data_IF_123653446677
#
_entry.id   IF_123653446677
#
_cell.length_a   1.000
_cell.length_b   1.000
_cell.length_c   1.000
_cell.angle_alpha   90.00
_cell.angle_beta   90.00
_cell.angle_gamma   90.00
#
_symmetry.space_group_name_H-M   'P 1'
#
loop_
_entity.id
_entity.type
_entity.pdbx_description
1 polymer ?
#
# COMPACT_ATOMS: atom_id res chain seq x y z
N UNK A 1 -2.38 1.67 7.04
CA UNK A 1 -1.80 0.44 8.17
C UNK A 1 -2.97 -0.38 8.56
N UNK A 2 -3.48 -1.20 8.34
CA UNK A 2 -4.18 -2.09 8.35
C UNK A 2 -5.29 -2.30 9.19
N UNK A 3 -6.09 -1.40 9.09
CA UNK A 3 -7.75 -2.07 9.26
C UNK A 3 -7.91 -2.18 7.73
N UNK A 4 -8.59 -3.77 7.51
CA UNK A 4 -9.06 -3.94 6.71
C UNK A 4 -9.95 -3.66 6.04
N UNK A 5 -9.44 -2.51 5.30
CA UNK A 5 -10.97 -1.69 4.57
C UNK A 5 -11.62 -2.47 3.87
N UNK A 6 -11.65 -3.52 2.99
CA UNK A 6 -12.10 -4.17 1.73
C UNK A 6 -12.10 -5.58 2.36
N UNK A 7 -13.09 -6.35 2.14
CA UNK A 7 -12.95 -7.61 1.96
C UNK A 7 -12.40 -8.67 0.68
N UNK A 8 -12.21 -9.46 0.30
CA UNK A 8 -11.36 -10.24 -0.49
C UNK A 8 -12.52 -10.81 -1.43
N UNK A 9 -13.68 -10.87 -0.77
CA UNK A 9 -14.90 -11.33 -1.96
C UNK A 9 -15.70 -9.89 -2.69
N UNK A 10 -14.99 -8.71 -2.03
CA UNK A 10 -15.63 -7.87 -2.89
C UNK A 10 -14.41 -7.17 -3.75
N UNK A 11 -13.27 -8.01 -4.41
CA UNK A 11 -12.63 -7.92 -5.24
C UNK A 11 -12.70 -7.82 -6.50
N UNK A 12 -12.59 -6.67 -7.06
CA UNK A 12 -13.02 -6.96 -8.66
C UNK A 12 -12.31 -7.55 -9.77
N UNK A 13 -12.50 -9.11 -9.33
CA UNK A 13 -12.05 -10.30 -9.95
C UNK A 13 -11.86 -9.96 -11.26
N UNK A 14 -13.23 -9.47 -12.31
CA UNK A 14 -13.42 -9.65 -13.42
C UNK A 14 -12.26 -7.95 -14.21
N UNK A 15 -12.00 -7.17 -13.45
CA UNK A 15 -10.29 -6.66 -13.25
C UNK A 15 -9.02 -7.13 -13.64
N UNK A 16 -9.05 -7.50 -11.99
CA UNK A 16 -7.67 -8.40 -11.96
C UNK A 16 -7.21 -9.69 -12.97
N UNK A 17 -8.74 -10.25 -13.34
CA UNK A 17 -8.24 -11.69 -14.19
C UNK A 17 -7.87 -10.69 -15.82
N UNK A 18 -8.49 -9.30 -16.37
CA UNK A 18 -8.02 -8.88 -17.24
C UNK A 18 -6.60 -8.22 -17.23
N UNK A 19 -5.84 -7.99 -16.27
CA UNK A 19 -4.96 -7.65 -16.06
C UNK A 19 -3.19 -8.98 -15.79
N UNK A 20 -4.08 -10.16 -15.73
CA UNK A 20 -3.34 -11.08 -15.72
C UNK A 20 -3.11 -11.28 -14.34
N UNK A 21 -3.73 -10.73 -13.00
CA UNK A 21 -3.59 -11.02 -11.48
C UNK A 21 -4.72 -11.89 -11.11
N UNK A 22 -4.96 -12.54 -12.14
CA UNK A 22 -6.22 -13.76 -11.48
C UNK A 22 -6.28 -14.41 -12.77
N UNK A 23 -7.10 -15.88 -12.54
CA UNK A 23 -7.13 -16.63 -13.61
C UNK A 23 -7.63 -17.76 -12.66
N UNK A 24 -8.82 -18.23 -13.55
CA UNK A 24 -9.80 -19.58 -12.76
C UNK A 24 -10.11 -18.85 -11.47
N UNK A 25 -10.48 -18.34 -11.31
CA UNK A 25 -10.87 -17.42 -9.73
C UNK A 25 -9.89 -17.73 -8.67
N UNK A 26 -8.35 -17.84 -8.67
CA UNK A 26 -7.64 -17.68 -8.26
C UNK A 26 -6.83 -16.71 -8.40
N UNK A 27 -6.16 -16.19 -7.32
CA UNK A 27 -4.88 -14.45 -7.58
C UNK A 27 -3.81 -15.32 -8.04
N UNK A 28 -3.28 -14.33 -8.72
CA UNK A 28 -1.81 -14.29 -9.04
C UNK A 28 -1.17 -13.20 -8.89
N UNK A 29 -1.41 -12.58 -7.32
CA UNK A 29 -0.62 -11.51 -6.64
C UNK A 29 0.16 -11.64 -5.65
N UNK A 30 1.11 -11.49 -5.03
CA UNK A 30 1.93 -11.81 -3.65
C UNK A 30 0.54 -11.43 -2.35
N UNK A 31 1.02 -12.34 -1.18
CA UNK A 31 0.32 -11.98 -0.23
C UNK A 31 0.32 -10.38 0.21
N UNK A 32 1.90 -10.39 -0.21
CA UNK A 32 2.31 -8.96 0.64
C UNK A 32 0.67 -7.70 -0.41
N UNK A 33 1.06 -7.80 -1.32
CA UNK A 33 0.61 -6.74 -2.31
C UNK A 33 -0.99 -6.84 -2.58
N UNK A 34 -1.90 -8.72 -1.94
CA UNK A 34 -3.44 -8.61 -1.88
C UNK A 34 -3.55 -7.91 -0.76
N UNK A 35 -2.33 -8.03 0.31
CA UNK A 35 -3.02 -7.64 2.09
C UNK A 35 -3.16 -5.93 1.66
N UNK A 36 -1.91 -5.54 0.93
CA UNK A 36 -2.08 -3.99 0.31
C UNK A 36 -3.19 -3.66 0.22
N UNK A 37 -3.89 -4.10 -0.66
CA UNK A 37 -5.06 -3.41 -1.51
C UNK A 37 -5.88 -3.44 -0.48
N UNK A 38 -6.40 -4.69 0.39
CA UNK A 38 -7.13 -4.79 1.41
C UNK A 38 -7.07 -4.00 2.01
N UNK A 39 -6.09 -3.09 2.63
CA UNK A 39 -6.07 -2.75 3.39
C UNK A 39 -5.83 -1.11 2.47
N UNK A 40 -6.51 -0.66 1.33
CA UNK A 40 -6.14 0.62 0.51
C UNK A 40 -5.29 0.91 0.58
N UNK A 41 -4.02 0.32 0.47
CA UNK A 41 -2.63 0.90 0.20
C UNK A 41 -2.67 0.43 -1.19
N UNK A 42 -1.58 1.33 -2.08
CA UNK A 42 -1.21 0.90 -3.00
C UNK A 42 0.02 -0.46 -2.75
N UNK A 43 0.18 -1.21 -3.78
CA UNK A 43 1.24 -2.29 -4.13
C UNK A 43 2.42 -1.98 -4.61
N UNK A 44 3.66 -2.58 -4.05
CA UNK A 44 4.56 -2.16 -4.84
C UNK A 44 4.78 -2.30 -6.55
N UNK A 45 5.23 -2.25 -7.06
CA UNK A 45 5.34 -2.50 -8.63
C UNK A 45 4.85 -3.77 -9.11
N UNK A 46 4.38 -4.37 -10.00
CA UNK A 46 3.80 -5.31 -10.53
C UNK A 46 4.09 -5.37 -11.37
N UNK A 47 4.19 -6.34 -12.11
CA UNK A 47 4.65 -6.69 -13.79
C UNK A 47 2.93 -7.07 -14.20
N UNK A 48 2.65 -6.54 -15.29
CA UNK A 48 1.30 -6.61 -15.92
C UNK A 48 1.86 -7.24 -17.10
N UNK A 49 1.12 -8.78 -17.72
CA UNK A 49 1.16 -9.06 -18.93
C UNK A 49 0.15 -8.88 -19.59
N UNK A 50 0.46 -9.35 -21.17
CA UNK A 50 -0.52 -9.28 -21.99
C UNK A 50 -1.97 -8.64 -21.46
N UNK A 51 -1.76 -7.47 -21.87
CA UNK A 51 -2.75 -6.62 -21.57
C UNK A 51 -3.31 -5.88 -23.53
N UNK A 52 -4.49 -6.26 -23.56
CA UNK A 52 -5.47 -5.99 -24.74
C UNK A 52 -6.43 -4.89 -24.72
N UNK A 53 -6.24 -3.76 -24.51
CA UNK A 53 -7.15 -2.69 -24.94
C UNK A 53 -7.97 -2.42 -26.38
N UNK A 54 -8.89 -2.12 -27.42
CA UNK A 54 -9.35 -1.23 -28.10
C UNK A 54 -8.35 -1.43 -29.26
N UNK A 55 -7.81 -2.64 -29.67
CA UNK A 55 -7.25 -3.10 -30.67
C UNK A 55 -5.95 -2.93 -30.14
N UNK A 56 -5.59 -2.79 -28.87
CA UNK A 56 -4.09 -2.42 -28.73
C UNK A 56 -3.50 -3.27 -27.94
N UNK A 57 -2.20 -4.49 -27.74
CA UNK A 57 -1.48 -5.13 -27.20
C UNK A 57 -0.69 -4.73 -26.56
N UNK A 58 -0.63 -5.11 -24.95
CA UNK A 58 0.47 -4.13 -24.55
C UNK A 58 1.28 -5.59 -23.94
N UNK A 59 2.45 -5.71 -24.27
CA UNK A 59 3.01 -7.23 -23.99
C UNK A 59 3.58 -7.04 -22.34
N UNK A 60 3.70 -5.97 -21.83
CA UNK A 60 4.04 -5.87 -20.47
C UNK A 60 4.13 -4.66 -19.90
N UNK A 61 3.31 -4.25 -18.76
CA UNK A 61 3.59 -2.97 -18.07
C UNK A 61 4.09 -3.23 -17.09
N UNK A 62 4.84 -2.80 -16.57
CA UNK A 62 5.03 -2.34 -14.71
C UNK A 62 3.71 -1.36 -14.04
N UNK A 63 3.24 -1.73 -13.19
CA UNK A 63 2.48 -0.39 -12.78
C UNK A 63 2.41 -1.01 -11.08
N UNK A 64 2.17 -0.28 -10.37
CA UNK A 64 1.60 0.14 -8.46
C UNK A 64 0.10 -0.17 -8.85
N UNK A 65 -0.35 -1.06 -8.20
CA UNK A 65 -2.52 -0.91 -7.85
C UNK A 65 -2.71 0.29 -6.95
N UNK A 66 -4.36 -0.03 -7.03
CA UNK A 66 -4.60 0.42 -5.55
C UNK A 66 -6.20 0.39 -5.70
N UNK A 67 -7.01 0.04 -4.56
CA UNK A 67 -8.86 0.01 -4.77
C UNK A 67 -9.41 1.39 -4.33
N UNK A 68 -10.32 1.31 -5.13
CA UNK A 68 -11.68 2.94 -4.63
C UNK A 68 -12.80 2.52 -4.98
N UNK A 69 -13.28 2.15 -3.37
CA UNK A 69 -14.95 2.35 -3.89
C UNK A 69 -15.40 3.53 -4.67
N UNK A 70 -16.30 2.93 -5.43
CA UNK A 70 -16.95 3.88 -6.73
C UNK A 70 -18.29 4.21 -6.07
N UNK A 71 -19.08 5.37 -6.62
CA UNK A 71 -20.57 5.61 -6.27
C UNK A 71 -21.29 4.42 -5.77
N UNK A 72 -21.45 3.34 -5.90
CA UNK A 72 -21.91 1.97 -5.79
C UNK A 72 -21.99 1.23 -4.57
N UNK A 73 -20.41 1.91 -3.87
CA UNK A 73 -20.08 0.59 -2.94
C UNK A 73 -18.59 -0.08 -3.63
N UNK A 74 -18.90 -0.54 -5.02
CA UNK A 74 -18.18 -1.60 -5.53
C UNK A 74 -16.77 -0.85 -5.40
N UNK A 75 -15.66 -1.97 -5.70
CA UNK A 75 -14.42 -1.59 -5.90
C UNK A 75 -13.90 -1.44 -6.94
N UNK A 76 -13.33 -0.45 -7.55
CA UNK A 76 -12.59 -0.45 -8.85
C UNK A 76 -11.40 -0.78 -8.32
N UNK A 77 -10.72 -0.99 -9.83
CA UNK A 77 -8.74 -1.49 -9.33
C UNK A 77 -8.59 -0.20 -10.22
N UNK A 78 -7.76 0.34 -9.60
CA UNK A 78 -6.44 1.49 -10.08
C UNK A 78 -5.56 1.10 -10.11
N UNK A 79 -4.87 1.53 -11.67
CA UNK A 79 -3.33 1.19 -11.99
C UNK A 79 -2.70 2.52 -12.15
N UNK A 80 -1.49 2.54 -11.53
CA UNK A 80 -0.43 3.65 -11.39
C UNK A 80 0.73 3.30 -12.41
N UNK A 81 0.85 3.40 -13.59
CA UNK A 81 1.53 2.90 -14.62
C UNK A 81 3.19 3.96 -13.85
N UNK A 82 4.34 3.74 -14.47
CA UNK A 82 5.80 4.37 -14.46
C UNK A 82 5.23 6.12 -15.39
N UNK A 83 4.89 7.02 -14.88
CA UNK A 83 4.47 8.16 -16.36
C UNK A 83 5.79 8.37 -16.63
N UNK A 84 5.75 9.30 -18.07
CA UNK A 84 6.76 9.75 -18.66
C UNK A 84 7.02 11.29 -17.80
N UNK A 85 6.22 12.27 -17.69
CA UNK A 85 6.01 13.21 -16.99
C UNK A 85 4.87 13.30 -15.55
N UNK A 86 5.20 14.10 -14.34
CA UNK A 86 4.28 14.16 -13.57
C UNK A 86 3.47 15.26 -13.78
N UNK A 87 2.35 14.81 -13.65
CA UNK A 87 0.97 16.21 -13.49
C UNK A 87 1.17 16.40 -12.05
N UNK A 88 1.51 17.51 -11.28
CA UNK A 88 1.21 18.25 -10.05
C UNK A 88 -0.29 18.65 -9.81
N UNK A 89 -0.45 18.25 -8.44
CA UNK A 89 -2.35 19.24 -8.28
C UNK A 89 -1.67 20.45 -7.92
N UNK A 90 -3.00 20.91 -8.35
CA UNK A 90 -2.85 22.66 -8.50
C UNK A 90 -3.02 23.33 -6.84
N UNK A 91 -3.51 22.30 -5.82
CA UNK A 91 -3.31 22.60 -4.72
C UNK A 91 -1.47 23.13 -4.04
N UNK A 92 -0.42 22.66 -4.92
CA UNK A 92 0.37 22.61 -4.78
C UNK A 92 1.19 24.23 -5.75
N UNK A 93 2.12 24.98 -5.01
CA UNK A 93 3.13 25.71 -5.61
C UNK A 93 4.59 25.55 -6.42
N UNK A 94 4.65 25.79 -7.20
CA UNK A 94 5.99 25.42 -7.71
C UNK A 94 6.85 24.83 -6.80
N UNK A 95 7.46 25.64 -6.06
CA UNK A 95 8.62 25.73 -5.11
C UNK A 95 8.24 24.26 -4.08
N UNK A 96 7.01 23.78 -3.74
CA UNK A 96 6.88 22.41 -3.38
C UNK A 96 6.71 21.55 -4.00
N UNK A 97 6.34 21.81 -5.73
CA UNK A 97 6.11 20.84 -6.40
C UNK A 97 7.87 20.22 -6.49
N UNK A 98 8.68 21.09 -6.47
CA UNK A 98 10.30 20.94 -7.62
C UNK A 98 10.94 20.51 -5.61
N UNK A 99 10.31 20.60 -4.58
CA UNK A 99 11.37 20.51 -3.16
C UNK A 99 10.75 19.15 -3.22
N UNK A 100 9.32 18.54 -3.54
CA UNK A 100 8.75 17.29 -3.28
C UNK A 100 9.75 16.18 -4.52
N UNK A 101 9.50 16.36 -5.63
CA UNK A 101 10.25 15.69 -7.03
C UNK A 101 12.26 15.68 -6.91
N UNK A 102 12.64 16.43 -6.05
CA UNK A 102 14.21 16.67 -5.95
C UNK A 102 14.20 16.11 -4.35
N UNK A 103 13.31 15.25 -3.69
CA UNK A 103 13.61 15.11 -2.57
C UNK A 103 13.73 16.02 -0.81
N UNK A 104 13.98 17.19 -1.59
CA UNK A 104 14.22 18.14 -0.44
C UNK A 104 12.97 17.81 0.71
N UNK A 105 11.75 17.95 0.63
CA UNK A 105 10.35 17.62 1.40
C UNK A 105 10.34 16.34 1.26
N UNK A 106 9.72 15.01 2.08
CA UNK A 106 8.98 14.42 2.01
C UNK A 106 7.52 14.52 1.62
N UNK A 107 6.95 15.50 2.46
CA UNK A 107 5.60 15.42 1.70
C UNK A 107 5.07 17.15 2.39
N UNK A 108 4.10 17.59 1.52
CA UNK A 108 3.58 19.01 1.94
C UNK A 108 2.31 18.75 2.44
N UNK A 109 1.82 19.45 3.28
CA UNK A 109 0.56 19.05 4.02
C UNK A 109 -0.52 20.34 3.25
N UNK A 110 -1.63 20.21 3.03
CA UNK A 110 -2.58 21.03 2.28
C UNK A 110 -3.76 20.94 2.77
N UNK A 111 -4.70 21.65 2.76
CA UNK A 111 -6.10 21.70 3.03
C UNK A 111 -7.18 21.85 2.05
N UNK A 112 -8.11 20.84 1.32
CA UNK A 112 -8.40 20.75 0.42
C UNK A 112 -9.85 20.82 0.84
N UNK A 113 -10.75 21.19 -0.49
CA UNK A 113 -12.12 21.29 -0.61
C UNK A 113 -12.68 22.33 0.02
N UNK A 114 -13.87 22.88 0.00
CA UNK A 114 -14.58 24.00 0.72
C UNK A 114 -15.40 23.72 1.65
N UNK A 115 -16.05 24.41 2.86
CA UNK A 115 -16.52 24.55 4.28
C UNK A 115 -16.71 23.26 4.80
N UNK A 116 -17.37 22.44 4.96
CA UNK A 116 -17.65 21.23 6.04
C UNK A 116 -17.15 20.18 5.04
N UNK A 117 -16.59 20.06 4.08
CA UNK A 117 -16.29 19.34 2.93
C UNK A 117 -14.45 19.51 3.19
N UNK A 118 -13.86 20.11 3.85
CA UNK A 118 -12.30 20.40 4.66
C UNK A 118 -11.85 19.22 4.69
N UNK A 119 -10.43 18.81 4.09
CA UNK A 119 -10.08 17.86 4.68
C UNK A 119 -8.42 18.59 4.48
N UNK A 120 -7.84 18.17 5.57
CA UNK A 120 -6.22 17.98 5.47
C UNK A 120 -5.69 16.59 4.66
N UNK A 121 -5.08 16.97 4.11
CA UNK A 121 -4.14 15.81 3.53
C UNK A 121 -3.06 16.24 3.34
N UNK A 122 -1.86 15.17 3.10
CA UNK A 122 -0.44 15.23 2.85
C UNK A 122 -0.59 14.84 1.31
N UNK A 123 0.45 15.63 0.93
CA UNK A 123 0.86 15.55 -0.79
C UNK A 123 2.32 14.91 -0.69
N UNK A 124 2.56 13.79 -1.54
CA UNK A 124 3.91 13.13 -1.32
C UNK A 124 4.36 12.86 -2.95
N UNK A 125 5.80 12.42 -3.31
CA UNK A 125 5.91 12.03 -4.83
C UNK A 125 6.64 11.13 -4.96
N UNK A 126 6.12 10.45 -5.51
CA UNK A 126 6.03 8.98 -6.14
C UNK A 126 7.18 8.88 -7.15
N UNK A 127 8.83 8.54 -6.61
CA UNK A 127 9.67 8.43 -7.59
C UNK A 127 9.66 7.25 -8.80
N UNK A 128 8.75 6.08 -7.71
CA UNK A 128 8.71 5.22 -8.76
C UNK A 128 8.01 4.90 -9.68
N UNK A 129 6.58 5.66 -9.80
CA UNK A 129 5.46 5.71 -10.66
C UNK A 129 5.66 7.26 -11.31
N UNK A 130 6.42 8.03 -10.88
CA UNK A 130 6.64 9.26 -11.30
C UNK A 130 4.98 10.38 -11.24
N UNK A 131 4.30 9.97 -10.20
CA UNK A 131 3.54 10.51 -9.85
C UNK A 131 3.28 11.28 -8.50
N UNK A 132 2.65 12.43 -8.10
CA UNK A 132 1.93 12.59 -6.92
C UNK A 132 0.72 12.26 -6.37
N UNK A 133 0.70 11.72 -5.39
CA UNK A 133 0.23 10.98 -4.56
C UNK A 133 -0.30 12.10 -3.20
N UNK A 134 -1.73 11.93 -3.05
CA UNK A 134 -2.48 12.69 -2.05
C UNK A 134 -2.91 11.38 -1.30
N UNK A 135 -2.97 11.53 0.00
CA UNK A 135 -2.89 10.92 1.02
C UNK A 135 -4.49 11.97 2.19
N UNK A 136 -4.90 11.47 2.10
CA UNK A 136 -6.12 11.78 3.32
C UNK A 136 -5.55 11.80 4.80
N UNK A 137 -5.52 12.16 5.78
CA UNK A 137 -5.05 12.32 7.33
C UNK A 137 -5.76 11.61 7.87
N UNK A 138 -6.97 12.03 7.94
CA UNK A 138 -7.97 11.47 8.88
C UNK A 138 -8.04 10.18 8.08
N UNK A 139 -7.78 8.98 6.97
CA UNK A 139 -8.09 7.89 6.95
C UNK A 139 -6.25 7.05 7.20
N UNK A 140 -5.80 7.76 7.67
CA UNK A 140 -3.67 6.94 8.30
C UNK A 140 -4.37 7.08 9.70
N UNK A 141 -3.51 5.43 10.10
CA UNK A 141 -3.92 5.33 11.09
C UNK A 141 -2.81 5.08 12.22
N UNK A 142 -2.35 6.11 12.90
CA UNK A 142 -1.64 5.91 13.91
C UNK A 142 -1.40 4.50 15.08
N UNK A 143 -0.02 4.24 14.92
CA UNK A 143 -0.15 3.42 16.26
C UNK A 143 0.19 3.83 17.28
N UNK A 144 -0.74 2.81 18.53
CA UNK A 144 -0.43 3.09 19.56
C UNK A 144 0.98 2.97 19.97
N UNK A 145 2.04 1.70 19.73
CA UNK A 145 3.27 1.93 20.06
C UNK A 145 4.03 1.30 19.21
N UNK A 146 5.36 1.76 19.20
CA UNK A 146 6.17 0.98 18.28
C UNK A 146 7.40 0.42 18.61
N UNK A 147 7.74 -1.00 18.83
CA UNK A 147 9.17 -1.62 19.33
C UNK A 147 8.76 -1.45 20.93
N UNK A 148 7.25 -1.29 21.41
CA UNK A 148 7.14 -1.14 22.88
C UNK A 148 7.30 0.35 23.38
N UNK A 149 7.64 1.29 22.45
CA UNK A 149 7.25 3.15 22.83
C UNK A 149 6.04 3.27 22.36
N UNK A 150 5.36 4.25 23.48
CA UNK A 150 4.16 4.44 23.28
C UNK A 150 4.31 5.53 22.47
N UNK A 151 3.47 6.02 21.61
CA UNK A 151 3.51 7.38 20.87
C UNK A 151 2.61 8.32 21.41
N UNK A 152 2.94 9.81 21.64
CA UNK A 152 2.36 10.93 21.93
C UNK A 152 1.28 11.39 21.23
N UNK A 153 0.33 11.83 21.99
CA UNK A 153 -0.46 12.53 20.87
C UNK A 153 -0.47 13.48 19.62
N UNK A 154 0.91 14.31 20.46
CA UNK A 154 1.79 14.81 19.23
C UNK A 154 2.40 13.74 18.17
N UNK A 155 3.22 13.06 18.52
CA UNK A 155 3.62 12.21 17.57
C UNK A 155 2.62 11.50 16.39
N UNK A 156 1.79 11.15 17.43
CA UNK A 156 0.20 10.44 16.38
C UNK A 156 -0.37 11.49 15.62
N UNK A 157 -0.38 12.63 15.66
CA UNK A 157 -1.20 13.83 14.52
C UNK A 157 0.17 14.21 13.90
N UNK A 158 1.47 14.25 13.84
CA UNK A 158 2.64 14.05 12.82
C UNK A 158 2.60 12.77 11.98
N UNK A 159 2.63 11.81 12.55
CA UNK A 159 2.47 10.65 11.85
C UNK A 159 1.17 10.89 10.87
N UNK A 160 0.66 10.95 11.49
CA UNK A 160 -1.16 10.85 10.25
C UNK A 160 -0.96 11.93 9.53
N UNK A 161 -0.27 12.98 9.73
CA UNK A 161 0.12 14.31 9.08
C UNK A 161 1.16 13.92 7.52
N UNK A 162 1.62 12.80 7.75
CA UNK A 162 2.95 12.32 7.04
C UNK A 162 4.29 12.55 7.10
N UNK A 163 3.89 13.32 8.82
CA UNK A 163 5.46 13.83 8.81
C UNK A 163 6.65 12.82 9.55
N UNK A 164 7.70 12.74 9.60
CA UNK A 164 8.32 12.03 9.94
C UNK A 164 8.70 12.36 11.76
N UNK A 165 8.49 11.73 12.96
CA UNK A 165 8.69 10.92 14.15
C UNK A 165 9.83 10.56 14.37
N UNK A 166 10.66 10.40 15.51
CA UNK A 166 11.38 9.62 15.86
C UNK A 166 10.95 9.45 17.76
N UNK A 167 11.26 8.01 18.05
CA UNK A 167 11.13 7.55 19.17
C UNK A 167 12.73 7.31 20.10
N UNK A 168 11.99 7.46 21.14
CA UNK A 168 13.53 7.53 22.42
C UNK A 168 14.57 6.13 21.81
N UNK A 169 14.26 5.39 21.41
CA UNK A 169 15.17 4.25 21.04
C UNK A 169 15.96 4.26 19.18
N UNK A 170 15.60 5.61 19.29
CA UNK A 170 16.53 6.01 17.71
C UNK A 170 15.74 5.38 16.02
N UNK A 171 14.54 4.79 16.62
CA UNK A 171 13.58 4.20 15.47
C UNK A 171 12.96 5.53 14.96
N UNK A 172 13.01 5.92 13.79
CA UNK A 172 12.09 7.02 12.81
C UNK A 172 11.27 6.34 12.39
N UNK A 173 10.28 7.01 11.74
CA UNK A 173 9.25 6.28 11.37
C UNK A 173 7.83 7.43 10.45
N UNK A 174 7.60 6.88 9.23
CA UNK A 174 6.42 7.90 8.45
C UNK A 174 5.25 6.95 7.79
N UNK A 175 4.48 7.85 8.12
CA UNK A 175 3.41 7.36 7.25
C UNK A 175 3.48 7.72 5.56
N UNK A 176 3.10 6.73 4.60
CA UNK A 176 2.80 6.99 3.03
C UNK A 176 2.03 6.87 2.50
N UNK A 177 1.79 7.05 1.38
CA UNK A 177 0.73 6.35 0.17
C UNK A 177 1.57 5.29 -0.78
N UNK A 178 3.34 5.78 -1.19
CA UNK A 178 3.63 5.22 -1.83
C UNK A 178 4.12 3.89 -1.96
N UNK A 179 4.01 2.87 -1.19
CA UNK A 179 4.09 1.54 -0.91
C UNK A 179 3.02 0.72 -0.08
N UNK A 180 3.59 -0.68 -0.44
CA UNK A 180 2.55 -1.63 0.16
C UNK A 180 2.38 -1.92 1.90
N UNK A 181 3.32 -1.11 2.66
CA UNK A 181 3.25 -0.97 4.14
C UNK A 181 2.47 0.15 4.40
N UNK A 182 2.24 1.42 3.95
CA UNK A 182 1.91 2.66 4.29
C UNK A 182 2.57 3.07 4.91
N UNK A 183 3.92 2.77 5.34
CA UNK A 183 4.98 3.01 6.01
C UNK A 183 6.50 3.41 5.78
N UNK A 184 7.09 4.44 6.32
CA UNK A 184 8.60 4.15 6.16
C UNK A 184 9.43 4.16 6.99
N UNK A 185 10.56 3.42 7.61
CA UNK A 185 11.52 3.39 8.83
C UNK A 185 12.56 3.65 8.51
N UNK A 186 13.41 3.94 9.67
CA UNK A 186 15.17 3.65 9.17
C UNK A 186 15.40 2.21 9.87
N UNK A 187 14.22 1.78 10.78
CA UNK A 187 14.33 0.01 10.48
C UNK A 187 13.56 -0.53 9.48
N UNK A 188 14.35 -1.79 9.10
CA UNK A 188 13.44 -2.80 8.33
C UNK A 188 12.38 -3.96 8.79
N UNK A 189 12.38 -3.91 10.22
CA UNK A 189 11.73 -4.87 10.95
C UNK A 189 11.22 -3.87 12.12
N UNK A 190 9.35 -3.91 12.29
CA UNK A 190 9.15 -3.21 13.79
C UNK A 190 7.53 -3.96 13.78
N UNK A 191 7.75 -3.91 14.66
CA UNK A 191 6.16 -4.12 15.90
C UNK A 191 5.33 -3.12 16.24
N UNK A 192 4.44 -3.03 15.62
CA UNK A 192 3.46 -1.82 16.05
C UNK A 192 2.26 -2.26 17.13
N UNK A 193 1.68 -2.01 17.91
CA UNK A 193 0.48 -1.91 18.31
C UNK A 193 -0.58 -0.83 17.70
N UNK A 194 -1.85 -1.39 17.56
CA UNK A 194 -2.87 -0.44 16.75
C UNK A 194 -4.22 -0.64 17.52
N UNK A 195 -4.98 0.19 17.95
CA UNK A 195 -6.56 -0.02 18.28
C UNK A 195 -7.24 -0.07 17.17
N UNK A 196 -8.37 -1.19 17.51
CA UNK A 196 -8.96 -1.62 16.70
C UNK A 196 -10.35 -2.05 17.46
N UNK A 197 -11.41 -1.87 16.62
CA UNK A 197 -12.85 -2.02 17.56
C UNK A 197 -12.80 -2.47 19.28
N UNK A 198 -12.00 -1.64 19.71
CA UNK A 198 -12.21 -1.38 21.02
C UNK A 198 -10.86 -2.14 21.41
N UNK A 199 -9.95 -2.86 20.87
CA UNK A 199 -9.24 -3.62 21.33
C UNK A 199 -7.83 -3.47 21.00
N UNK A 200 -6.70 -3.76 21.45
CA UNK A 200 -5.27 -3.52 20.89
C UNK A 200 -5.15 -4.71 20.72
N UNK A 201 -4.56 -4.75 18.96
CA UNK A 201 -4.24 -5.46 18.06
C UNK A 201 -2.64 -5.15 17.96
N UNK A 202 -1.55 -6.05 17.47
CA UNK A 202 -0.43 -6.00 17.24
C UNK A 202 -0.34 -6.80 15.88
N UNK A 203 1.22 -6.26 15.29
CA UNK A 203 1.83 -6.57 13.72
C UNK A 203 3.28 -6.51 13.95
N UNK A 204 3.49 -7.52 13.33
CA UNK A 204 4.88 -7.45 12.75
C UNK A 204 4.84 -6.88 11.80
N UNK A 205 5.71 -6.00 11.04
CA UNK A 205 6.23 -5.64 9.82
C UNK A 205 7.63 -6.00 9.39
N UNK A 206 7.58 -6.26 8.61
CA UNK A 206 9.46 -6.33 8.08
C UNK A 206 8.90 -6.26 6.10
N UNK A 207 10.37 -5.87 5.90
CA UNK A 207 10.84 -5.62 4.40
C UNK A 207 10.26 -3.53 4.47
N UNK A 208 10.28 -3.20 6.13
CA UNK A 208 9.72 -1.64 5.35
C UNK A 208 10.99 -1.01 4.78
N UNK A 209 10.50 -0.30 3.55
CA UNK A 209 11.41 0.68 2.62
C UNK A 209 11.87 1.57 4.09
N UNK A 210 12.79 2.17 3.46
CA UNK A 210 13.84 3.76 4.25
C UNK A 210 13.29 4.64 4.39
N UNK A 211 13.53 5.50 5.66
CA UNK A 211 13.11 7.04 4.99
C UNK A 211 14.28 7.51 4.31
N UNK A 212 14.21 8.50 3.13
CA UNK A 212 14.42 9.34 1.96
C UNK A 212 15.71 9.91 2.69
N UNK A 213 17.09 9.32 2.14
CA UNK A 213 18.13 9.87 2.38
C UNK A 213 18.32 9.23 3.97
N UNK A 214 17.67 8.37 4.58
CA UNK A 214 18.33 7.60 5.25
C UNK A 214 19.04 6.04 5.08
N UNK A 215 20.39 5.37 6.20
CA UNK A 215 20.44 4.36 5.61
C UNK A 215 19.63 3.71 6.45
N UNK A 216 19.28 2.24 5.91
CA UNK A 216 18.52 1.16 6.37
C UNK A 216 18.99 0.67 7.47
N UNK A 217 18.73 0.40 8.63
CA UNK A 217 19.27 -0.42 10.36
C UNK A 217 18.70 -1.68 10.00
N UNK A 218 19.33 -2.54 9.62
CA UNK A 218 19.17 -4.14 9.94
C UNK A 218 18.80 -4.28 11.36
N UNK A 219 18.44 -4.21 12.62
CA UNK A 219 18.68 -4.96 13.98
C UNK A 219 17.20 -4.76 14.37
N UNK A 220 17.27 -6.24 15.12
CA UNK A 220 16.62 -6.12 16.80
C UNK A 220 17.29 -5.40 17.60
N UNK A 221 16.16 -4.18 17.77
CA UNK A 221 17.18 -3.46 19.20
C UNK A 221 16.05 -4.27 20.50
N UNK A 222 16.68 -3.22 21.82
CA UNK A 222 15.96 -4.18 22.72
C UNK A 222 14.57 -3.86 22.68
N UNK A 223 14.24 -2.95 21.64
CA UNK A 223 12.80 -2.38 22.09
C UNK A 223 11.84 -3.26 20.90
N UNK A 224 12.38 -3.48 19.83
CA UNK A 224 11.92 -4.92 19.11
C UNK A 224 11.93 -6.20 19.97
N UNK A 225 12.68 -6.55 20.56
CA UNK A 225 12.56 -7.67 21.12
C UNK A 225 11.31 -7.64 22.60
N UNK A 226 11.39 -6.89 23.35
CA UNK A 226 10.72 -7.06 24.42
C UNK A 226 9.34 -6.68 23.69
N UNK A 227 9.00 -5.97 22.78
CA UNK A 227 7.49 -6.08 21.99
C UNK A 227 7.56 -7.27 21.32
N UNK A 228 8.45 -8.14 20.60
CA UNK A 228 8.31 -9.22 20.45
C UNK A 228 7.62 -10.36 21.49
N UNK A 229 8.62 -10.29 22.58
CA UNK A 229 8.32 -11.40 23.91
C UNK A 229 6.55 -10.74 24.28
N UNK A 230 6.19 -9.47 24.44
CA UNK A 230 5.38 -9.08 24.93
C UNK A 230 4.00 -10.06 23.78
N UNK A 231 3.96 -9.48 22.60
CA UNK A 231 3.12 -10.38 21.69
C UNK A 231 3.02 -11.99 21.93
N UNK A 232 4.43 -12.92 21.81
CA UNK A 232 4.17 -13.68 22.57
C UNK A 232 3.81 -14.50 23.73
N UNK A 233 3.78 -13.57 24.38
CA UNK A 233 3.31 -14.02 25.71
C UNK A 233 1.44 -13.79 25.23
N UNK A 234 1.38 -12.76 25.16
CA UNK A 234 -0.31 -12.28 24.94
C UNK A 234 -0.91 -13.25 23.49
N UNK A 235 -0.09 -13.58 23.06
CA UNK A 235 -0.64 -15.24 21.76
C UNK A 235 -1.33 -16.14 22.59
N UNK A 236 -0.02 -16.48 23.19
CA UNK A 236 0.47 -17.64 24.39
C UNK A 236 -1.54 -17.61 25.61
N UNK A 237 -1.37 -16.44 26.09
CA UNK A 237 -2.51 -16.47 26.94
C UNK A 237 -4.06 -16.48 26.04
N UNK A 238 -4.13 -15.80 24.87
CA UNK A 238 -5.05 -16.02 24.02
C UNK A 238 -5.26 -17.41 23.57
N UNK A 239 -4.80 -18.43 23.55
CA UNK A 239 -4.53 -19.55 22.59
C UNK A 239 -4.79 -19.44 21.20
N UNK A 240 -3.94 -18.40 20.85
CA UNK A 240 -4.61 -18.41 19.04
C UNK A 240 -2.58 -18.79 18.48
N UNK A 241 -3.15 -19.98 17.89
CA UNK A 241 -2.17 -20.38 17.10
C UNK A 241 -1.35 -19.89 16.36
N UNK A 242 0.36 -20.52 16.65
CA UNK A 242 1.38 -19.92 16.08
C UNK A 242 1.26 -20.35 14.14
N UNK A 243 0.59 -19.63 13.68
CA UNK A 243 0.87 -19.07 12.43
C UNK A 243 2.39 -18.73 11.93
N UNK A 244 2.27 -19.54 10.70
CA UNK A 244 4.10 -19.90 10.37
C UNK A 244 4.50 -18.23 10.61
N UNK A 245 5.40 -18.08 10.99
CA UNK A 245 6.21 -16.61 11.68
C UNK A 245 6.73 -15.26 10.08
N UNK A 246 6.15 -15.95 9.02
CA UNK A 246 6.30 -14.87 8.24
C UNK A 246 5.61 -14.02 7.97
N UNK A 247 4.41 -13.84 8.79
CA UNK A 247 4.04 -12.74 8.47
C UNK A 247 2.69 -12.43 10.00
N UNK A 248 2.98 -12.73 10.73
CA UNK A 248 2.15 -13.10 11.82
C UNK A 248 1.21 -11.62 12.50
N UNK A 249 -0.46 -11.88 12.57
CA UNK A 249 -1.19 -10.97 12.82
C UNK A 249 -1.65 -11.26 13.84
N UNK A 250 -1.66 -10.51 15.27
CA UNK A 250 -2.85 -10.85 16.21
C UNK A 250 -3.81 -9.28 16.15
N UNK A 251 -5.01 -10.01 15.45
CA UNK A 251 -6.49 -9.46 15.41
C UNK A 251 -7.15 -9.90 16.27
N UNK A 252 -7.86 -9.63 17.21
CA UNK A 252 -9.05 -9.33 17.94
C UNK A 252 -10.51 -9.50 16.73
N UNK A 253 -10.50 -11.38 16.94
CA UNK A 253 -11.87 -11.50 15.90
C UNK A 253 -11.82 -11.67 14.60
N UNK A 254 -11.26 -12.65 14.05
CA UNK A 254 -11.50 -13.20 12.87
C UNK A 254 -11.42 -14.87 13.29
N UNK A 255 -12.96 -14.90 13.39
CA UNK A 255 -13.26 -16.79 12.98
C UNK A 255 -12.76 -16.59 11.29
N UNK A 256 -12.47 -17.72 11.11
CA UNK A 256 -12.59 -18.48 9.73
C UNK A 256 -12.27 -17.83 8.53
N UNK A 257 -12.32 -18.23 7.05
CA UNK A 257 -11.56 -19.40 6.95
C UNK A 257 -10.49 -19.09 5.76
N UNK A 258 -9.27 -19.62 5.84
CA UNK A 258 -8.94 -20.31 3.88
C UNK A 258 -8.02 -21.36 4.68
N UNK A 259 -8.35 -22.50 4.05
CA UNK A 259 -8.16 -23.84 3.67
C UNK A 259 -6.42 -23.65 2.90
N UNK A 260 -5.55 -24.25 3.89
CA UNK A 260 -4.57 -24.37 2.81
C UNK A 260 -4.73 -24.98 1.47
N UNK A 261 -4.00 -24.33 0.56
CA UNK A 261 -4.25 -24.33 -0.76
C UNK A 261 -2.78 -25.41 -1.13
N UNK A 262 -3.04 -26.60 -1.36
CA UNK A 262 -1.92 -27.52 -1.82
C UNK A 262 -1.71 -27.04 -3.24
N UNK A 263 -0.53 -26.68 -3.10
CA UNK A 263 0.38 -26.43 -4.02
C UNK A 263 0.75 -28.04 -5.12
N UNK A 264 -0.08 -28.31 -6.13
CA UNK A 264 0.82 -29.15 -7.16
C UNK A 264 1.39 -28.55 -8.10
N UNK A 265 2.79 -28.86 -8.03
CA UNK A 265 3.91 -28.49 -9.28
C UNK A 265 3.07 -29.12 -10.51
N UNK A 266 3.30 -28.21 -11.76
CA UNK A 266 3.09 -28.56 -12.70
C UNK A 266 1.58 -28.78 -13.58
N UNK A 267 1.15 -27.92 -13.96
CA UNK A 267 0.31 -28.05 -15.15
C UNK A 267 0.58 -26.76 -16.62
N UNK A 268 0.73 -27.50 -17.47
CA UNK A 268 1.10 -26.61 -18.97
C UNK A 268 -0.18 -26.09 -19.28
N UNK A 269 -0.15 -24.48 -19.82
CA UNK A 269 -0.66 -24.02 -20.81
C UNK A 269 -2.51 -24.11 -21.43
N UNK A 270 -3.39 -23.08 -21.39
CA UNK A 270 -3.42 -21.91 -22.32
C UNK A 270 -3.86 -20.70 -21.95
N UNK A 271 -3.15 -19.44 -22.76
CA UNK A 271 -2.97 -18.32 -22.69
C UNK A 271 -4.10 -17.74 -23.38
N UNK A 272 -5.33 -17.41 -22.37
CA UNK A 272 -6.84 -16.91 -23.28
C UNK A 272 -6.04 -15.00 -23.07
N UNK A 273 -6.47 -14.43 -24.67
CA UNK A 273 -6.44 -12.90 -24.62
C UNK A 273 -7.10 -12.33 -24.20
N UNK A 274 -6.56 -11.20 -22.94
CA UNK A 274 -7.04 -10.56 -22.14
C UNK A 274 -7.73 -9.05 -22.31
N UNK A 275 -9.02 -9.11 -22.25
CA UNK A 275 -10.09 -7.48 -22.73
C UNK A 275 -9.83 -7.15 -21.85
N UNK A 276 -9.60 -5.74 -22.11
CA UNK A 276 -9.12 -4.43 -20.69
C UNK A 276 -10.70 -3.40 -21.00
N UNK A 277 -10.92 -3.88 -21.88
CA UNK A 277 -12.59 -2.93 -21.90
C UNK A 277 -13.49 -2.85 -20.79
N UNK A 278 -13.18 -3.78 -19.49
CA UNK A 278 -14.35 -3.71 -18.15
C UNK A 278 -13.04 -2.59 -17.32
N UNK A 279 -12.16 -1.76 -17.42
CA UNK A 279 -11.27 -1.31 -16.72
C UNK A 279 -11.52 0.02 -16.97
N UNK A 280 -12.33 0.71 -15.77
CA UNK A 280 -12.64 2.19 -15.54
C UNK A 280 -10.95 2.95 -15.29
N UNK A 281 -10.81 2.96 -16.52
CA UNK A 281 -9.33 4.12 -16.52
C UNK A 281 -9.77 5.42 -16.29
N UNK A 282 -9.17 5.85 -15.16
CA UNK A 282 -8.77 7.46 -14.78
C UNK A 282 -8.56 8.25 -16.53
N UNK A 283 -9.24 9.17 -16.86
CA UNK A 283 -8.83 10.04 -17.80
C UNK A 283 -7.35 10.22 -18.84
N UNK A 284 -6.52 10.15 -17.25
CA UNK A 284 -5.31 11.21 -17.37
C UNK A 284 -4.44 9.31 -17.30
N UNK A 285 -4.73 8.31 -16.86
CA UNK A 285 -4.16 6.66 -17.61
C UNK A 285 -4.45 6.67 -18.87
N UNK A 286 -5.59 6.62 -19.20
CA UNK A 286 -5.63 6.30 -20.77
C UNK A 286 -4.37 7.23 -21.66
N UNK A 287 -4.04 8.30 -21.41
CA UNK A 287 -3.20 8.63 -21.92
C UNK A 287 -1.65 8.35 -21.96
N UNK A 288 -1.44 7.82 -20.80
CA UNK A 288 0.03 6.92 -20.77
C UNK A 288 -0.81 5.44 -21.80
N UNK A 289 -1.45 4.71 -21.35
CA UNK A 289 -1.41 3.54 -21.92
C UNK A 289 -1.37 4.12 -23.72
N UNK A 290 -2.46 5.11 -24.29
CA UNK A 290 -1.78 5.65 -25.47
C UNK A 290 -0.67 6.09 -25.75
N UNK A 291 0.36 6.72 -25.07
CA UNK A 291 1.70 6.84 -25.02
C UNK A 291 2.55 5.10 -25.10
N UNK A 292 2.12 4.71 -24.46
CA UNK A 292 3.09 2.93 -24.66
C UNK A 292 3.09 2.54 -25.64
N UNK A 293 1.60 2.55 -26.28
CA UNK A 293 0.87 1.77 -27.33
C UNK A 293 1.53 2.86 -28.73
N UNK A 294 1.80 3.63 -28.38
CA UNK A 294 2.44 4.43 -29.77
C UNK A 294 4.21 4.04 -29.86
N UNK A 295 4.64 3.45 -28.80
CA UNK A 295 6.01 2.99 -28.65
C UNK A 295 6.48 1.78 -29.09
N UNK A 296 5.18 1.17 -29.09
CA UNK A 296 5.54 -0.77 -29.61
C UNK A 296 5.34 -0.50 -31.35
N UNK A 297 4.27 0.41 -32.22
CA UNK A 297 4.13 0.51 -33.30
C UNK A 297 5.56 1.02 -33.74
N UNK A 298 6.21 1.18 -33.15
CA UNK A 298 7.57 1.90 -33.68
C UNK A 298 8.84 1.04 -34.00
N UNK A 299 8.47 -0.21 -33.27
CA UNK A 299 9.50 -1.06 -33.09
C UNK A 299 9.39 -2.44 -34.15
#
# INVERSE_FOLDING_TARGET
MINQTYKEKDLPLKEMEAIGLASNGKLNISAENLNALLSGNRTELVRLNNLSSEGVNIKELDAKLSLNPNAAGKLNLLLHPIYKSAQAPNVLDKTEIEDLKNGTVNNVLKEVGEGELKKTVFVEFDKETNEFIKVDSSKVIAPESVNDQLLTQAQKKRFKEGQEIELPDGTSLQATGKNNKALLSNRSMLILSVMLDGGLSYMILKGIKALEGKQQKLQYNKGYNDALEKVLKEQKQRNIPPNNYKNLVILKDFKEVLPAIITKDSIQTTVEKIDVENLKLEPKHLAVLKEVLNYDNLR
#
